data_IF_314078047964
#
_entry.id   IF_314078047964
#
_cell.length_a   1.000
_cell.length_b   1.000
_cell.length_c   1.000
_cell.angle_alpha   90.00
_cell.angle_beta   90.00
_cell.angle_gamma   90.00
#
_symmetry.space_group_name_H-M   'P 1'
#
loop_
_entity.id
_entity.type
_entity.pdbx_description
1 polymer ?
#
# COMPACT_ATOMS: atom_id res chain seq x y z
N UNK A 1 11.64 -1.46 -17.95
CA UNK A 1 10.62 -2.43 -18.41
C UNK A 1 9.55 -1.68 -18.23
N UNK A 2 9.89 -2.07 -16.30
CA UNK A 2 8.30 -1.83 -15.93
C UNK A 2 7.96 -0.04 -16.11
N UNK A 3 8.88 0.75 -15.84
CA UNK A 3 8.48 2.27 -16.68
C UNK A 3 7.45 2.31 -17.80
N UNK A 4 7.81 1.74 -18.65
CA UNK A 4 7.63 2.06 -20.02
C UNK A 4 5.87 1.18 -20.51
N UNK A 5 5.75 0.18 -19.38
CA UNK A 5 4.40 -0.25 -19.09
C UNK A 5 3.51 0.62 -18.35
N UNK A 6 3.68 1.06 -17.65
CA UNK A 6 2.97 2.01 -16.35
C UNK A 6 3.11 2.97 -17.59
N UNK A 7 3.82 3.71 -18.43
CA UNK A 7 3.90 4.80 -19.51
C UNK A 7 2.24 4.10 -20.08
N UNK A 8 2.60 3.60 -20.90
CA UNK A 8 1.77 2.94 -21.92
C UNK A 8 0.29 2.50 -21.40
N UNK A 9 -0.39 2.23 -20.24
CA UNK A 9 -1.46 2.12 -19.12
C UNK A 9 -1.47 3.60 -18.96
N UNK A 10 -0.91 4.46 -18.61
CA UNK A 10 -1.25 5.66 -18.30
C UNK A 10 -1.88 6.62 -19.59
N UNK A 11 -0.69 6.66 -20.73
CA UNK A 11 -1.54 6.62 -21.91
C UNK A 11 -2.89 6.64 -22.22
N UNK A 12 -3.09 4.84 -22.26
CA UNK A 12 -4.21 4.46 -22.79
C UNK A 12 -5.59 4.70 -21.70
N UNK A 13 -5.06 5.13 -20.20
CA UNK A 13 -6.96 5.51 -19.35
C UNK A 13 -6.54 7.12 -19.51
N UNK A 14 -5.37 8.00 -19.87
CA UNK A 14 -5.95 9.58 -20.53
C UNK A 14 -6.65 9.24 -21.56
N UNK A 15 -6.67 8.47 -22.52
CA UNK A 15 -7.45 8.54 -23.52
C UNK A 15 -8.89 8.07 -23.37
N UNK A 16 -8.69 7.15 -22.56
CA UNK A 16 -10.48 6.79 -22.16
C UNK A 16 -10.96 7.66 -21.29
N UNK A 17 -10.53 8.18 -20.53
CA UNK A 17 -10.78 9.63 -19.85
C UNK A 17 -11.40 10.86 -20.70
N UNK A 18 -10.49 11.39 -21.37
CA UNK A 18 -10.94 12.44 -22.87
C UNK A 18 -11.69 12.10 -23.59
N UNK A 19 -11.41 10.26 -24.23
CA UNK A 19 -12.95 10.08 -24.61
C UNK A 19 -14.50 10.24 -23.95
N UNK A 20 -14.33 9.82 -22.69
CA UNK A 20 -15.69 9.92 -22.01
C UNK A 20 -16.46 11.69 -21.73
N UNK A 21 -15.31 11.91 -21.37
CA UNK A 21 -15.72 13.86 -21.95
C UNK A 21 -16.14 14.08 -23.14
N UNK A 22 -15.74 13.74 -24.00
CA UNK A 22 -15.99 14.19 -26.02
C UNK A 22 -17.29 13.43 -25.90
N UNK A 23 -17.47 12.16 -25.46
CA UNK A 23 -18.58 11.47 -25.74
C UNK A 23 -19.39 12.11 -24.73
N UNK A 24 -19.37 12.68 -23.56
CA UNK A 24 -20.84 13.29 -23.02
C UNK A 24 -21.25 14.67 -23.55
N UNK A 25 -19.83 15.22 -24.10
CA UNK A 25 -20.12 16.81 -24.87
C UNK A 25 -20.61 16.70 -26.08
N UNK A 26 -19.95 15.73 -26.87
CA UNK A 26 -20.56 15.67 -28.17
C UNK A 26 -22.11 15.02 -28.23
N UNK A 27 -22.63 14.54 -27.32
CA UNK A 27 -23.66 13.01 -27.43
C UNK A 27 -24.92 13.59 -26.12
N UNK A 28 -24.68 14.82 -25.68
CA UNK A 28 -25.68 15.29 -24.60
C UNK A 28 -27.25 15.36 -24.90
N UNK A 29 -27.53 15.81 -25.55
CA UNK A 29 -28.77 16.00 -26.33
C UNK A 29 -29.35 14.31 -26.52
N UNK A 30 -28.49 13.52 -26.95
CA UNK A 30 -28.83 12.26 -27.71
C UNK A 30 -28.94 11.53 -26.17
N UNK A 31 -28.32 11.53 -25.22
CA UNK A 31 -28.31 10.63 -23.77
C UNK A 31 -29.56 10.75 -22.54
N UNK A 32 -29.49 9.71 -22.27
CA UNK A 32 -30.69 9.45 -20.93
C UNK A 32 -29.97 10.05 -19.89
N UNK A 33 -31.03 10.81 -18.95
CA UNK A 33 -30.12 11.26 -17.71
C UNK A 33 -29.00 10.13 -16.97
N UNK A 34 -30.14 8.68 -16.87
CA UNK A 34 -29.29 7.81 -16.51
C UNK A 34 -27.99 7.15 -17.05
N UNK A 35 -27.91 7.17 -18.21
CA UNK A 35 -26.61 7.51 -19.28
C UNK A 35 -25.21 8.73 -18.50
N UNK A 36 -26.06 9.71 -18.84
CA UNK A 36 -25.18 10.57 -18.75
C UNK A 36 -24.45 10.72 -16.93
N UNK A 37 -25.40 10.21 -16.24
CA UNK A 37 -24.97 10.07 -14.72
C UNK A 37 -24.03 8.97 -14.27
N UNK A 38 -23.96 7.79 -15.30
CA UNK A 38 -22.99 6.96 -15.47
C UNK A 38 -21.45 7.43 -16.30
N UNK A 39 -21.64 8.17 -16.84
CA UNK A 39 -20.66 8.67 -17.98
C UNK A 39 -19.99 9.30 -16.52
N UNK A 40 -20.37 10.54 -15.93
CA UNK A 40 -19.64 11.13 -15.04
C UNK A 40 -19.21 10.34 -13.72
N UNK A 41 -20.14 9.52 -13.51
CA UNK A 41 -19.68 8.26 -12.25
C UNK A 41 -18.18 8.11 -13.07
N UNK A 42 -17.69 7.37 -14.11
CA UNK A 42 -16.61 7.12 -14.48
C UNK A 42 -15.77 8.14 -14.50
N UNK A 43 -16.18 9.31 -15.15
CA UNK A 43 -15.00 10.43 -15.05
C UNK A 43 -14.63 10.70 -13.96
N UNK A 44 -15.38 10.75 -13.26
CA UNK A 44 -15.33 11.07 -11.57
C UNK A 44 -14.25 10.02 -11.00
N UNK A 45 -14.61 9.29 -11.19
CA UNK A 45 -14.01 8.25 -10.67
C UNK A 45 -12.57 8.04 -10.79
N UNK A 46 -12.07 7.96 -12.34
CA UNK A 46 -10.78 7.87 -12.52
C UNK A 46 -10.27 9.22 -12.22
N UNK A 47 -10.93 10.75 -11.85
CA UNK A 47 -10.21 11.40 -11.73
C UNK A 47 -9.76 11.65 -9.83
N UNK A 48 -10.69 11.19 -9.57
CA UNK A 48 -10.24 10.64 -8.02
C UNK A 48 -9.37 9.67 -7.67
N UNK A 49 -9.15 8.45 -8.30
CA UNK A 49 -8.09 7.65 -8.63
C UNK A 49 -6.42 8.51 -8.76
N UNK A 50 -6.60 9.57 -9.63
CA UNK A 50 -5.48 10.11 -10.48
C UNK A 50 -5.09 10.57 -8.82
N UNK A 51 -5.87 11.53 -8.61
CA UNK A 51 -5.33 12.30 -7.37
C UNK A 51 -5.22 11.33 -5.72
N UNK A 52 -5.79 10.51 -5.49
CA UNK A 52 -5.67 9.70 -4.35
C UNK A 52 -5.17 8.28 -4.31
N UNK A 53 -4.20 8.02 -5.55
CA UNK A 53 -4.22 6.65 -5.85
C UNK A 53 -4.96 5.67 -5.61
N UNK A 54 -6.34 5.56 -5.23
CA UNK A 54 -7.25 4.62 -4.37
C UNK A 54 -8.22 4.10 -5.68
N UNK A 55 -8.91 3.26 -5.55
CA UNK A 55 -9.48 2.35 -6.61
C UNK A 55 -10.73 2.16 -6.13
N UNK A 56 -10.91 1.50 -5.36
CA UNK A 56 -12.43 1.83 -4.56
C UNK A 56 -12.37 3.41 -4.39
N UNK A 57 -14.02 3.15 -4.18
CA UNK A 57 -14.72 4.61 -4.04
C UNK A 57 -14.86 4.56 -2.55
N UNK A 58 -15.71 3.47 -2.52
CA UNK A 58 -15.80 3.58 -0.37
C UNK A 58 -14.51 3.83 0.03
N UNK A 59 -12.99 2.97 -0.01
CA UNK A 59 -11.85 3.41 0.50
C UNK A 59 -11.48 5.00 0.40
N UNK A 60 -11.78 5.11 -0.69
CA UNK A 60 -11.45 6.90 -1.18
C UNK A 60 -11.85 8.00 -0.08
N UNK A 61 -13.78 7.41 -0.16
CA UNK A 61 -14.91 8.38 0.36
C UNK A 61 -13.91 8.25 2.05
N UNK A 62 -14.06 7.29 2.37
CA UNK A 62 -13.52 6.92 3.76
C UNK A 62 -12.06 7.60 4.08
N UNK A 63 -11.17 7.31 3.31
CA UNK A 63 -10.17 7.96 3.68
C UNK A 63 -9.97 9.90 3.03
N UNK A 64 -10.71 10.24 2.26
CA UNK A 64 -11.39 12.20 2.44
C UNK A 64 -12.01 12.23 3.72
N UNK A 65 -12.77 11.60 4.34
CA UNK A 65 -13.32 11.73 5.84
C UNK A 65 -12.46 11.65 6.64
N UNK A 66 -11.60 10.62 7.24
CA UNK A 66 -10.59 10.67 7.73
C UNK A 66 -9.81 11.80 7.45
N UNK A 67 -9.13 11.97 6.56
CA UNK A 67 -8.40 13.39 6.47
C UNK A 67 -9.16 14.45 7.12
N UNK A 68 -10.41 14.99 6.68
CA UNK A 68 -11.15 16.03 7.12
C UNK A 68 -10.88 16.01 8.70
N UNK A 69 -11.67 14.83 9.08
CA UNK A 69 -11.34 14.76 10.87
C UNK A 69 -10.31 14.50 11.61
N UNK A 70 -9.18 15.13 11.07
CA UNK A 70 -7.77 15.36 11.69
C UNK A 70 -7.11 13.99 11.83
N UNK A 71 -8.04 13.27 11.46
CA UNK A 71 -7.09 11.66 11.89
C UNK A 71 -5.28 11.88 11.80
N UNK A 72 -4.58 11.05 12.23
CA UNK A 72 -3.00 10.94 12.25
C UNK A 72 -3.22 10.53 11.20
N UNK A 73 -1.75 11.15 10.26
CA UNK A 73 -1.87 10.86 8.82
C UNK A 73 -0.88 9.55 8.62
N UNK A 74 -0.29 8.76 9.77
CA UNK A 74 0.19 7.40 9.94
C UNK A 74 -0.61 6.43 10.35
N UNK A 75 -2.35 6.76 10.58
CA UNK A 75 -3.38 5.80 10.39
C UNK A 75 -3.81 5.54 9.04
N UNK A 76 -3.97 7.11 8.01
CA UNK A 76 -4.28 6.73 6.92
C UNK A 76 -3.59 6.29 6.17
N UNK A 77 -2.03 6.21 6.30
CA UNK A 77 -1.01 5.13 5.41
C UNK A 77 -1.16 3.62 6.04
N UNK A 78 -1.61 3.60 6.85
CA UNK A 78 -2.20 2.15 7.32
C UNK A 78 -2.96 1.47 6.90
N UNK A 79 -4.14 2.39 6.97
CA UNK A 79 -5.40 1.75 6.15
C UNK A 79 -5.54 1.64 4.67
N UNK A 80 -4.67 2.78 3.68
CA UNK A 80 -3.90 2.43 2.10
C UNK A 80 -3.73 1.20 2.09
N UNK A 81 -2.72 1.09 2.98
CA UNK A 81 -1.84 -0.64 3.34
C UNK A 81 -2.82 -1.95 3.06
N UNK A 82 -3.64 -1.61 4.43
CA UNK A 82 -4.88 -2.69 4.66
C UNK A 82 -5.61 -2.77 3.55
N UNK A 83 -5.85 -2.01 2.93
CA UNK A 83 -7.18 -2.03 1.98
C UNK A 83 -7.83 -3.22 1.59
N UNK A 84 -7.11 -4.39 1.51
CA UNK A 84 -7.91 -5.79 1.29
C UNK A 84 -8.73 -6.40 2.97
N UNK A 85 -8.41 -5.73 3.74
CA UNK A 85 -8.93 -6.16 4.67
C UNK A 85 -10.31 -4.66 5.76
N UNK A 86 -9.83 -3.49 4.89
CA UNK A 86 -10.93 -2.75 5.10
C UNK A 86 -11.98 -3.03 5.13
N UNK A 87 -13.47 -3.10 5.86
CA UNK A 87 -14.94 -3.29 5.31
C UNK A 87 -14.98 -2.14 5.40
N UNK A 88 -15.87 -1.22 4.90
CA UNK A 88 -17.14 -0.02 4.52
C UNK A 88 -18.54 -0.50 4.99
N UNK A 89 -19.27 -0.27 5.95
CA UNK A 89 -20.76 -0.45 6.19
C UNK A 89 -21.20 0.93 6.23
N UNK A 90 -22.13 1.22 5.93
CA UNK A 90 -22.74 2.52 5.71
C UNK A 90 -22.51 3.49 7.19
N UNK A 91 -22.66 3.03 8.45
CA UNK A 91 -22.17 3.60 9.85
C UNK A 91 -21.07 3.36 10.05
N UNK A 92 -20.01 2.51 9.58
CA UNK A 92 -18.91 1.69 10.34
C UNK A 92 -17.52 1.50 9.27
N UNK A 93 -16.84 1.82 9.72
CA UNK A 93 -15.54 1.26 8.57
C UNK A 93 -14.73 0.84 9.92
N UNK A 94 -14.73 -0.67 9.83
CA UNK A 94 -13.46 -1.48 10.53
C UNK A 94 -12.87 -2.45 9.54
N UNK A 95 -11.32 -2.56 10.00
CA UNK A 95 -10.39 -3.24 9.55
C UNK A 95 -10.72 -4.79 10.23
N UNK A 96 -11.03 -5.82 9.50
CA UNK A 96 -11.13 -7.00 9.81
C UNK A 96 -9.83 -7.92 9.64
N UNK A 97 -9.19 -8.67 10.16
CA UNK A 97 -7.92 -9.30 10.11
C UNK A 97 -8.21 -10.90 9.65
N UNK A 98 -8.04 -11.79 9.32
CA UNK A 98 -8.51 -13.19 9.47
C UNK A 98 -6.77 -13.56 10.31
N UNK A 99 -7.24 -14.75 10.68
CA UNK A 99 -6.10 -15.91 11.23
C UNK A 99 -4.84 -15.64 10.40
N UNK A 100 -4.94 -15.96 9.17
CA UNK A 100 -4.05 -16.35 8.10
C UNK A 100 -2.66 -14.91 8.30
N UNK A 101 -3.44 -13.32 8.39
CA UNK A 101 -2.72 -12.43 8.24
C UNK A 101 -1.72 -11.99 9.59
N UNK A 102 -2.34 -13.00 10.98
CA UNK A 102 -1.79 -12.62 11.96
C UNK A 102 -0.81 -13.82 11.65
N UNK A 103 -0.59 -15.16 11.43
CA UNK A 103 0.17 -15.95 11.00
C UNK A 103 1.53 -15.18 10.60
N UNK A 104 0.88 -14.58 9.04
CA UNK A 104 1.64 -14.11 8.14
C UNK A 104 2.44 -13.37 8.72
N UNK A 105 2.01 -12.38 9.73
CA UNK A 105 2.76 -11.16 10.65
C UNK A 105 4.08 -11.46 11.23
N UNK A 106 3.27 -12.95 12.22
CA UNK A 106 4.67 -13.52 12.55
C UNK A 106 6.31 -14.13 11.98
N UNK A 107 5.29 -15.20 10.90
CA UNK A 107 6.26 -15.40 9.71
C UNK A 107 7.01 -14.42 9.23
N UNK A 108 6.90 -13.36 8.90
CA UNK A 108 7.50 -12.33 8.19
C UNK A 108 8.53 -11.78 9.78
N UNK A 109 7.85 -11.55 11.01
CA UNK A 109 8.87 -11.20 12.26
C UNK A 109 10.21 -12.02 12.06
N UNK A 110 10.00 -13.69 12.30
CA UNK A 110 10.53 -14.59 12.43
C UNK A 110 11.73 -14.38 11.39
N UNK A 111 11.17 -13.99 10.48
CA UNK A 111 12.19 -14.07 9.12
C UNK A 111 13.20 -13.06 8.87
N UNK A 112 12.66 -11.76 9.93
CA UNK A 112 13.54 -10.53 10.11
C UNK A 112 14.46 -10.99 10.92
N UNK A 113 14.20 -12.17 12.18
CA UNK A 113 15.02 -12.53 13.22
C UNK A 113 16.22 -13.37 12.50
N UNK A 114 15.51 -14.27 11.67
CA UNK A 114 16.52 -15.24 10.86
C UNK A 114 17.63 -14.35 10.09
N UNK A 115 17.39 -13.19 9.15
CA UNK A 115 18.45 -12.84 8.46
C UNK A 115 19.17 -11.70 9.46
N UNK A 116 19.13 -11.43 10.48
CA UNK A 116 19.55 -10.56 11.37
C UNK A 116 21.11 -11.25 11.97
N UNK A 117 20.35 -12.58 12.57
CA UNK A 117 21.02 -13.43 13.31
C UNK A 117 22.18 -14.19 11.66
N UNK A 118 21.40 -14.74 10.19
CA UNK A 118 22.92 -14.74 9.81
C UNK A 118 23.75 -13.86 9.32
N UNK A 119 23.17 -12.83 9.36
CA UNK A 119 23.90 -11.51 9.27
C UNK A 119 25.14 -11.29 10.35
N UNK A 120 24.96 -11.52 11.38
CA UNK A 120 25.85 -11.40 12.95
C UNK A 120 26.92 -13.22 12.34
N UNK A 121 25.98 -13.74 11.78
CA UNK A 121 27.12 -14.82 11.75
C UNK A 121 28.08 -14.92 10.43
N UNK A 122 27.52 -14.08 9.38
CA UNK A 122 28.50 -13.65 8.48
C UNK A 122 29.78 -13.04 8.84
N UNK A 123 29.59 -11.72 9.51
CA UNK A 123 30.12 -10.83 10.26
C UNK A 123 31.12 -11.65 10.84
N UNK A 124 30.34 -12.29 12.15
CA UNK A 124 31.82 -13.14 13.25
C UNK A 124 32.03 -14.06 12.17
N UNK A 125 32.41 -14.73 11.43
CA UNK A 125 33.06 -15.85 10.49
C UNK A 125 34.13 -15.14 9.49
N UNK A 126 33.74 -13.96 9.20
CA UNK A 126 35.03 -13.42 8.15
C UNK A 126 35.80 -12.63 9.56
N UNK A 127 35.65 -11.78 10.41
CA UNK A 127 36.10 -11.44 11.28
C UNK A 127 37.35 -12.04 12.17
N UNK A 128 36.73 -13.33 12.32
CA UNK A 128 37.56 -14.05 13.60
C UNK A 128 37.85 -15.75 12.98
N UNK A 129 37.27 -16.50 12.22
CA UNK A 129 37.69 -17.56 11.14
C UNK A 129 38.72 -16.87 9.97
N UNK A 130 37.67 -16.42 9.50
CA UNK A 130 39.08 -16.40 7.80
C UNK A 130 39.85 -15.18 7.80
N UNK A 131 39.77 -14.73 8.83
CA UNK A 131 40.71 -12.80 8.64
C UNK A 131 42.26 -12.98 8.21
N UNK A 132 42.93 -14.01 8.38
CA UNK A 132 43.84 -13.96 7.38
C UNK A 132 44.05 -14.13 5.96
N UNK A 133 43.39 -14.73 5.07
CA UNK A 133 43.07 -15.35 3.93
C UNK A 133 42.16 -14.91 2.74
N UNK A 134 41.33 -13.33 3.36
CA UNK A 134 40.32 -13.13 2.35
C UNK A 134 41.00 -11.92 1.57
N UNK A 135 40.95 -12.53 0.30
CA UNK A 135 41.18 -10.75 -0.59
C UNK A 135 40.04 -9.89 -0.23
N UNK A 136 40.74 -8.54 -0.95
CA UNK A 136 39.88 -7.41 -0.86
C UNK A 136 38.38 -7.04 -1.46
N UNK A 137 38.57 -8.13 -3.22
CA UNK A 137 37.19 -8.26 -3.83
C UNK A 137 36.21 -9.35 -2.91
N UNK A 138 36.31 -10.12 -2.48
CA UNK A 138 36.01 -10.78 -1.17
C UNK A 138 34.99 -10.10 -0.05
N UNK A 139 36.32 -9.72 0.50
CA UNK A 139 35.75 -8.60 1.73
C UNK A 139 34.59 -7.65 1.52
N UNK A 140 34.81 -6.84 -0.47
CA UNK A 140 33.97 -5.84 -0.81
C UNK A 140 32.21 -6.43 -0.86
N UNK A 141 32.63 -7.47 -1.74
CA UNK A 141 31.18 -8.31 -1.87
C UNK A 141 30.49 -8.42 -0.74
N UNK A 142 31.23 -9.32 0.13
CA UNK A 142 30.81 -9.44 2.04
C UNK A 142 29.78 -8.38 2.55
N UNK A 143 30.84 -6.92 2.32
CA UNK A 143 29.70 -5.75 2.86
C UNK A 143 28.54 -5.42 1.98
N UNK A 144 28.75 -6.10 0.57
CA UNK A 144 27.84 -5.42 -0.20
C UNK A 144 26.21 -6.30 0.14
N UNK A 145 26.28 -7.71 0.44
CA UNK A 145 25.79 -8.76 0.96
C UNK A 145 25.34 -8.28 2.59
N UNK A 146 25.81 -7.67 3.13
CA UNK A 146 25.51 -7.37 4.65
C UNK A 146 24.39 -6.36 4.50
N UNK A 147 24.25 -5.56 3.78
CA UNK A 147 23.64 -4.41 3.54
C UNK A 147 22.24 -4.56 3.21
N UNK A 148 22.72 -5.55 1.73
CA UNK A 148 21.41 -6.16 1.49
C UNK A 148 20.44 -6.72 2.10
N UNK A 149 21.39 -7.68 3.35
CA UNK A 149 20.65 -8.63 4.33
C UNK A 149 19.79 -7.54 5.29
N UNK A 150 20.06 -6.28 5.46
CA UNK A 150 20.17 -5.17 6.58
C UNK A 150 18.71 -4.69 5.93
N UNK A 151 18.86 -4.43 5.07
CA UNK A 151 17.34 -3.95 3.84
C UNK A 151 16.55 -4.98 4.01
N UNK A 152 16.74 -6.21 3.35
CA UNK A 152 15.52 -7.08 3.65
C UNK A 152 15.25 -7.66 4.72
N UNK A 153 16.33 -7.39 5.91
CA UNK A 153 15.58 -7.38 7.59
C UNK A 153 14.32 -6.20 7.91
N UNK A 154 15.03 -5.19 7.79
CA UNK A 154 14.15 -4.52 7.61
C UNK A 154 12.28 -4.20 6.70
N UNK A 155 12.77 -4.82 5.91
CA UNK A 155 11.43 -4.85 4.98
C UNK A 155 10.77 -5.55 5.39
N UNK A 156 10.74 -6.63 6.42
CA UNK A 156 10.52 -7.93 6.58
C UNK A 156 9.96 -7.31 8.10
N UNK A 157 10.81 -6.75 8.73
CA UNK A 157 10.13 -5.87 10.04
C UNK A 157 8.94 -4.41 9.64
N UNK A 158 8.84 -4.24 8.62
CA UNK A 158 8.07 -2.93 8.32
C UNK A 158 7.07 -3.66 7.35
N UNK A 159 6.98 -4.71 6.72
CA UNK A 159 6.22 -5.21 5.96
C UNK A 159 4.82 -5.19 6.08
N UNK A 160 4.54 -5.80 7.35
CA UNK A 160 2.89 -5.78 8.35
C UNK A 160 2.76 -5.04 8.58
N UNK A 161 1.31 -4.62 9.19
CA UNK A 161 1.09 -3.42 10.13
C UNK A 161 1.00 -4.45 11.16
N UNK A 162 1.97 -3.78 12.15
CA UNK A 162 1.25 -4.99 14.07
C UNK A 162 -0.34 -4.67 13.99
N UNK A 163 -0.91 -6.45 14.33
CA UNK A 163 -2.48 -6.46 15.04
C UNK A 163 -2.90 -5.45 16.10
N UNK A 164 -1.92 -5.48 17.28
CA UNK A 164 -2.25 -4.27 18.11
C UNK A 164 -2.21 -2.71 17.74
N UNK A 165 -1.62 -2.34 16.41
CA UNK A 165 -1.69 -1.18 15.65
C UNK A 165 -3.20 -0.73 14.94
N UNK A 166 -3.47 -2.16 14.40
CA UNK A 166 -4.76 -2.36 13.76
C UNK A 166 -5.90 -2.21 14.73
N UNK A 167 -5.75 -2.83 15.99
CA UNK A 167 -6.66 -2.76 17.08
C UNK A 167 -6.63 -1.21 17.17
N UNK A 168 -5.89 -0.45 17.45
CA UNK A 168 -6.10 1.29 17.81
C UNK A 168 -6.44 1.88 16.76
N UNK A 169 -6.19 1.31 15.51
CA UNK A 169 -6.88 2.41 14.14
C UNK A 169 -8.24 1.79 14.26
N UNK A 170 -8.96 0.64 14.42
CA UNK A 170 -10.42 0.24 14.75
C UNK A 170 -10.83 1.08 15.73
N UNK A 171 -10.39 0.97 17.13
CA UNK A 171 -10.78 1.86 18.37
C UNK A 171 -10.97 3.30 17.69
N UNK A 172 -10.24 4.25 16.82
CA UNK A 172 -10.09 5.53 16.33
C UNK A 172 -11.37 5.28 15.53
N UNK A 173 -11.12 4.77 14.50
CA UNK A 173 -12.85 4.38 13.11
C UNK A 173 -14.37 4.44 14.34
N UNK A 174 -13.96 3.91 15.15
CA UNK A 174 -15.24 3.33 15.95
C UNK A 174 -15.70 4.79 16.99
N UNK A 175 -14.96 5.41 17.20
CA UNK A 175 -15.12 6.73 17.37
C UNK A 175 -15.58 7.60 16.37
N UNK A 176 -15.55 7.43 15.29
CA UNK A 176 -16.00 8.80 14.50
C UNK A 176 -17.24 7.90 13.40
N UNK A 177 -18.63 8.08 14.03
CA UNK A 177 -19.67 6.94 13.29
C UNK A 177 -19.40 7.95 11.63
N UNK A 178 -19.16 7.37 10.79
CA UNK A 178 -19.24 7.86 9.36
C UNK A 178 -20.82 8.09 9.03
N UNK A 179 -21.09 9.07 9.93
CA UNK A 179 -22.82 9.65 9.22
C UNK A 179 -22.95 9.91 8.14
N UNK A 180 -24.25 9.78 7.20
CA UNK A 180 -24.06 10.29 5.90
C UNK A 180 -24.27 11.51 5.76
#
# INVERSE_FOLDING_TARGET
MLKNFYSSLNFLRNRRLTNNIDYLEKYDEYLSQEDKKYIKNIITSEIMFKVTRIKSKELRHLVIKLAALGIESGYIFDIRRLKRYVIVNADIAKIKIDASYVVTYWIEKLMSIVIFALMIFIVFKTLYIDNPNISSLEFLVMICLVIILELLGICFLTLSVSPRRIKRINTELAKHKLDN
#
